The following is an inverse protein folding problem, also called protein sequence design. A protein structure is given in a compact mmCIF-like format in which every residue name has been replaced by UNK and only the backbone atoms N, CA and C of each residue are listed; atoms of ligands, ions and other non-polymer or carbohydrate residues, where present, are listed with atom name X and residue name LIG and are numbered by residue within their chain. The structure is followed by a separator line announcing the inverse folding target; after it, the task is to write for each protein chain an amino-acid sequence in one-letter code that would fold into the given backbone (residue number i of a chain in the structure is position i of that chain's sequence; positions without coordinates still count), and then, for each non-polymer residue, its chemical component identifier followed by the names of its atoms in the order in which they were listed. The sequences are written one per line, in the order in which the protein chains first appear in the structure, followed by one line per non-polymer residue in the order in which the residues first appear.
data_IF_387990318477
#
_entry.id   IF_387990318477
#
_cell.length_a   1.000
_cell.length_b   1.000
_cell.length_c   1.000
_cell.angle_alpha   90.00
_cell.angle_beta   90.00
_cell.angle_gamma   90.00
#
_symmetry.space_group_name_H-M   'P 1'
#
loop_
_entity.id
_entity.type
_entity.pdbx_description
1 polymer ?
#
# COMPACT_ATOMS: atom_id res chain seq x y z
N UNK A 1 1.83 78.83 -24.26
CA UNK A 1 2.72 77.50 -23.58
C UNK A 1 2.39 77.32 -22.27
N UNK A 2 1.50 76.09 -22.58
CA UNK A 2 1.00 75.20 -21.21
C UNK A 2 1.35 73.51 -21.27
N UNK A 3 2.33 73.14 -20.67
CA UNK A 3 2.86 71.89 -20.12
C UNK A 3 1.71 71.23 -19.20
N UNK A 4 1.53 69.99 -20.12
CA UNK A 4 0.46 69.06 -19.19
C UNK A 4 1.92 67.87 -18.91
N UNK A 5 1.43 67.93 -17.63
CA UNK A 5 2.55 67.07 -16.71
C UNK A 5 1.20 65.64 -16.91
N UNK A 6 1.39 64.60 -17.32
CA UNK A 6 0.58 63.32 -17.19
C UNK A 6 1.39 62.62 -16.08
N UNK A 7 0.25 61.81 -15.00
CA UNK A 7 0.59 61.31 -14.31
C UNK A 7 0.67 59.82 -14.64
N UNK A 8 1.74 58.97 -14.68
CA UNK A 8 1.57 57.71 -15.21
C UNK A 8 0.94 56.45 -13.43
N UNK A 9 0.00 56.57 -13.42
CA UNK A 9 -0.17 55.39 -12.30
C UNK A 9 -0.07 53.62 -12.31
N UNK A 10 1.27 53.74 -12.17
CA UNK A 10 1.39 52.53 -12.01
C UNK A 10 0.36 51.38 -11.00
N UNK A 11 -0.30 50.43 -11.95
CA UNK A 11 -1.36 49.54 -10.83
C UNK A 11 0.07 48.25 -10.34
N UNK A 12 0.35 48.12 -9.66
CA UNK A 12 0.62 46.80 -8.78
C UNK A 12 0.25 45.97 -8.75
N UNK A 13 0.06 44.55 -9.50
CA UNK A 13 -0.89 43.56 -9.29
C UNK A 13 0.24 42.69 -8.28
N UNK A 14 -0.90 42.74 -7.09
CA UNK A 14 -0.16 41.70 -5.52
C UNK A 14 -0.64 40.23 -6.13
N UNK A 15 -0.01 39.65 -6.37
CA UNK A 15 0.07 38.11 -7.13
C UNK A 15 -0.41 37.19 -5.42
N UNK A 16 -1.34 37.28 -4.67
CA UNK A 16 -1.26 36.20 -3.68
C UNK A 16 -1.37 35.13 -3.66
N UNK A 17 -0.24 34.44 -4.22
CA UNK A 17 0.07 32.82 -3.87
C UNK A 17 -0.83 32.25 -2.68
N UNK A 18 -2.08 31.57 -3.16
CA UNK A 18 -2.92 30.76 -2.51
C UNK A 18 -2.21 29.82 -2.25
N UNK A 19 -1.33 29.27 -0.94
CA UNK A 19 -0.74 28.19 -0.73
C UNK A 19 -2.13 27.40 -0.18
N UNK A 20 -2.66 26.39 -1.10
CA UNK A 20 -3.70 25.49 -1.05
C UNK A 20 -3.26 24.61 -0.13
N UNK A 21 -3.83 24.46 1.49
CA UNK A 21 -3.88 23.87 3.05
C UNK A 21 -4.85 22.33 1.89
N UNK A 22 -3.99 21.61 1.09
CA UNK A 22 -4.28 20.43 0.95
C UNK A 22 -4.77 19.25 1.92
N UNK A 23 -6.45 19.46 1.67
CA UNK A 23 -6.87 18.80 3.59
C UNK A 23 -6.56 17.27 2.87
N UNK A 24 -6.17 16.62 3.84
CA UNK A 24 -5.49 15.13 3.50
C UNK A 24 -6.68 14.62 3.50
N UNK A 25 -7.28 13.43 2.92
CA UNK A 25 -8.98 13.32 2.79
C UNK A 25 -8.68 12.01 3.82
N UNK A 26 -7.85 11.86 5.01
CA UNK A 26 -8.01 10.91 5.79
C UNK A 26 -7.77 10.94 7.54
N UNK A 27 -8.09 12.56 7.20
CA UNK A 27 -7.98 13.00 8.89
C UNK A 27 -6.95 13.32 9.65
N UNK A 28 -6.65 13.75 10.51
CA UNK A 28 -5.80 14.15 11.37
C UNK A 28 -4.72 12.54 11.57
N UNK A 29 -3.33 12.25 11.86
CA UNK A 29 -2.35 10.99 12.62
C UNK A 29 -2.46 9.78 11.63
N UNK A 30 -2.75 10.20 9.87
CA UNK A 30 -2.48 9.65 8.72
C UNK A 30 -0.79 10.07 8.56
N UNK A 31 0.16 9.33 8.28
CA UNK A 31 1.47 8.96 7.44
C UNK A 31 1.50 8.53 6.14
N UNK A 32 1.70 9.70 5.13
CA UNK A 32 1.39 9.04 3.70
C UNK A 32 3.06 8.44 3.96
N UNK A 33 3.17 6.91 2.88
CA UNK A 33 3.95 6.14 2.57
C UNK A 33 4.18 6.32 0.91
N UNK A 34 3.77 6.35 0.48
CA UNK A 34 3.20 6.46 -1.40
C UNK A 34 2.13 7.57 -2.09
N UNK A 35 2.00 8.21 -2.49
CA UNK A 35 1.23 8.81 -3.37
C UNK A 35 1.89 9.07 -4.42
N UNK A 36 1.29 8.19 -5.69
CA UNK A 36 1.36 8.32 -6.82
C UNK A 36 2.91 7.46 -7.29
N UNK A 37 3.67 8.65 -7.80
CA UNK A 37 5.14 7.95 -7.88
C UNK A 37 5.84 8.63 -6.80
N UNK A 38 5.65 9.00 -5.84
CA UNK A 38 6.85 9.50 -4.33
C UNK A 38 6.42 8.18 -3.65
N UNK A 39 7.53 8.42 -2.53
CA UNK A 39 7.64 7.55 -1.38
C UNK A 39 8.30 6.26 -1.52
N UNK A 40 9.01 6.10 -2.37
CA UNK A 40 10.33 5.05 -2.30
C UNK A 40 11.09 5.05 -1.26
N UNK A 41 11.90 6.37 -0.75
CA UNK A 41 12.02 6.47 0.15
C UNK A 41 11.92 6.09 1.34
N UNK A 42 11.12 6.03 1.80
CA UNK A 42 10.24 5.43 2.98
C UNK A 42 10.42 3.96 3.46
N UNK A 43 10.71 3.44 2.59
CA UNK A 43 11.23 2.31 2.33
C UNK A 43 12.78 1.46 2.24
N UNK A 44 13.03 0.19 2.94
CA UNK A 44 14.03 -0.51 3.02
C UNK A 44 13.73 -1.73 1.44
N UNK A 45 14.94 -1.86 0.68
CA UNK A 45 14.56 -3.20 -0.30
C UNK A 45 14.96 -4.33 -0.09
N UNK A 46 14.02 -5.47 -0.27
CA UNK A 46 14.72 -6.86 0.04
C UNK A 46 14.53 -7.09 -1.53
N UNK A 47 15.32 -8.39 -1.66
CA UNK A 47 15.35 -9.17 -2.99
C UNK A 47 15.27 -8.22 -3.99
N UNK A 48 14.99 -9.13 -5.25
CA UNK A 48 15.35 -8.70 -6.51
C UNK A 48 14.13 -7.86 -7.14
N UNK A 49 13.28 -8.00 -6.66
CA UNK A 49 12.33 -7.00 -7.64
C UNK A 49 12.53 -5.34 -8.05
N UNK A 50 12.02 -5.01 -8.94
CA UNK A 50 12.34 -3.77 -9.66
C UNK A 50 11.77 -2.68 -9.32
N UNK A 51 11.78 -2.48 -7.94
CA UNK A 51 10.49 -1.18 -7.73
C UNK A 51 10.70 0.11 -8.17
N UNK A 52 10.29 0.70 -8.92
CA UNK A 52 10.61 1.85 -9.58
C UNK A 52 9.39 2.94 -9.18
N UNK A 53 9.29 4.05 -9.44
CA UNK A 53 8.19 4.91 -9.86
C UNK A 53 8.23 5.27 -11.16
N UNK A 54 6.76 5.28 -11.93
CA UNK A 54 6.30 4.92 -13.15
C UNK A 54 4.52 4.85 -13.11
N UNK A 55 4.13 6.02 -14.49
CA UNK A 55 2.88 6.00 -14.22
C UNK A 55 1.84 6.76 -13.45
N UNK A 56 2.49 7.29 -12.24
CA UNK A 56 1.72 7.50 -10.72
C UNK A 56 1.44 6.74 -9.76
N UNK A 57 2.43 5.69 -9.77
CA UNK A 57 2.38 4.55 -8.71
C UNK A 57 4.11 4.18 -8.79
N UNK A 58 3.93 3.10 -7.90
CA UNK A 58 5.46 2.00 -7.67
C UNK A 58 4.97 0.91 -7.78
N UNK A 59 6.01 0.50 -8.83
CA UNK A 59 5.38 -0.31 -9.79
C UNK A 59 6.77 -1.59 -9.55
N UNK A 60 5.86 -3.15 -9.43
CA UNK A 60 7.43 -4.11 -9.60
C UNK A 60 6.53 -5.26 -10.55
N UNK A 61 7.30 -5.00 -11.87
CA UNK A 61 7.28 -6.44 -12.65
C UNK A 61 7.76 -7.58 -13.08
N UNK A 62 9.34 -6.94 -12.21
CA UNK A 62 10.07 -8.16 -12.85
C UNK A 62 11.45 -8.38 -11.43
N UNK A 63 12.07 -9.43 -11.31
CA UNK A 63 12.95 -10.07 -10.22
C UNK A 63 11.86 -11.58 -10.02
N UNK A 64 12.47 -12.29 -8.83
CA UNK A 64 12.18 -13.62 -8.88
C UNK A 64 11.30 -13.47 -7.39
N UNK A 65 11.14 -12.36 -6.57
CA UNK A 65 10.85 -12.04 -5.48
C UNK A 65 11.30 -10.40 -4.61
N UNK A 66 10.55 -9.94 -3.80
CA UNK A 66 11.04 -9.05 -3.14
C UNK A 66 10.07 -8.09 -2.44
N UNK A 67 10.36 -7.14 -2.13
CA UNK A 67 9.63 -6.42 -0.46
C UNK A 67 10.06 -4.93 -0.69
N UNK A 68 8.89 -4.34 -0.38
CA UNK A 68 9.28 -2.93 0.42
C UNK A 68 8.87 -2.48 1.43
N UNK A 69 10.11 -2.57 2.60
CA UNK A 69 9.52 -3.29 4.31
C UNK A 69 9.66 -1.58 4.44
N UNK A 70 8.95 -1.17 5.40
CA UNK A 70 8.56 0.28 6.57
C UNK A 70 9.89 0.42 6.56
N UNK A 71 10.43 1.80 7.24
CA UNK A 71 11.15 2.29 8.00
C UNK A 71 11.15 1.94 9.16
N UNK A 72 9.64 2.07 9.70
CA UNK A 72 9.69 1.75 11.59
C UNK A 72 8.76 0.33 11.32
N UNK A 73 9.08 0.45 12.57
CA UNK A 73 7.82 -0.63 13.61
C UNK A 73 6.43 -0.03 13.80
N UNK A 74 5.76 -0.69 13.88
CA UNK A 74 4.36 -0.50 14.38
C UNK A 74 3.32 -2.00 15.21
N UNK A 75 2.90 -1.42 15.91
CA UNK A 75 2.17 -2.62 16.98
C UNK A 75 0.77 -2.50 16.35
N UNK A 76 -0.01 -1.06 16.67
CA UNK A 76 -1.34 -0.77 16.63
C UNK A 76 -1.30 -0.34 15.48
N UNK A 77 -2.73 -0.13 14.42
CA UNK A 77 -2.31 0.77 12.88
C UNK A 77 -3.94 0.39 12.18
N UNK A 78 -3.83 1.55 11.57
CA UNK A 78 -4.70 1.25 10.05
C UNK A 78 -3.84 1.79 9.50
N UNK A 79 -3.95 0.86 7.77
CA UNK A 79 -3.44 1.08 6.73
C UNK A 79 -4.83 1.02 6.01
N UNK A 80 -4.67 1.85 4.91
CA UNK A 80 -5.25 2.11 3.84
C UNK A 80 -4.30 2.05 2.42
N UNK A 81 -4.31 1.53 1.79
CA UNK A 81 -3.28 1.11 0.42
C UNK A 81 -4.17 1.21 -0.97
N UNK A 82 -4.11 1.27 -2.15
CA UNK A 82 -4.49 1.72 -2.85
C UNK A 82 -3.26 0.85 -4.06
N UNK A 83 -3.98 -0.17 -4.50
CA UNK A 83 -3.17 -1.44 -5.29
C UNK A 83 -4.14 -1.52 -6.49
N UNK A 84 -3.52 -1.90 -7.55
CA UNK A 84 -3.68 -3.00 -9.19
C UNK A 84 -2.85 -4.34 -9.44
N UNK A 85 -3.76 -4.63 -9.77
CA UNK A 85 -2.61 -6.24 -9.91
C UNK A 85 -3.53 -7.19 -11.14
N UNK A 86 -2.37 -8.22 -11.93
CA UNK A 86 -3.06 -8.47 -12.69
C UNK A 86 -3.94 -10.06 -12.05
N UNK A 87 -4.54 -10.84 -13.33
CA UNK A 87 -4.91 -12.28 -12.43
C UNK A 87 -3.84 -12.98 -11.99
N UNK A 88 -2.75 -13.34 -12.29
CA UNK A 88 -1.62 -14.15 -11.79
C UNK A 88 -0.76 -13.19 -10.65
N UNK A 89 -1.02 -12.12 -10.72
CA UNK A 89 -0.08 -11.54 -9.75
C UNK A 89 -0.07 -11.78 -8.20
N UNK A 90 0.91 -12.30 -7.88
CA UNK A 90 1.48 -12.74 -6.39
C UNK A 90 1.88 -11.65 -5.31
N UNK A 91 1.12 -11.12 -4.90
CA UNK A 91 1.42 -9.53 -4.09
C UNK A 91 1.05 -10.12 -2.83
N UNK A 92 1.02 -8.85 -1.59
CA UNK A 92 0.39 -9.03 -0.37
C UNK A 92 0.47 -7.85 0.53
N UNK A 93 0.34 -7.35 1.54
CA UNK A 93 0.68 -6.47 2.74
C UNK A 93 0.92 -7.28 3.98
N UNK A 94 2.61 -7.24 4.20
CA UNK A 94 2.78 -8.34 5.33
C UNK A 94 2.84 -7.18 6.58
N UNK A 95 2.29 -7.79 7.57
CA UNK A 95 2.12 -7.05 8.40
C UNK A 95 2.68 -7.41 9.89
N UNK A 96 3.47 -6.46 10.83
CA UNK A 96 4.41 -6.80 12.15
C UNK A 96 4.89 -7.92 11.95
N UNK A 97 5.81 -7.49 11.15
CA UNK A 97 7.59 -8.62 10.66
C UNK A 97 7.98 -8.65 11.54
N UNK A 98 8.16 -9.81 12.27
CA UNK A 98 9.31 -10.08 13.38
C UNK A 98 10.51 -10.15 13.11
N UNK A 99 10.87 -10.50 11.58
CA UNK A 99 12.49 -10.10 11.27
C UNK A 99 12.36 -9.42 10.20
N UNK A 100 12.81 -8.05 9.62
CA UNK A 100 12.34 -7.18 8.69
C UNK A 100 13.60 -7.41 7.76
N UNK A 101 14.56 -8.74 7.56
CA UNK A 101 15.66 -8.89 6.88
C UNK A 101 14.53 -10.51 6.14
N UNK A 102 13.64 -11.13 6.92
CA UNK A 102 13.03 -12.22 6.52
C UNK A 102 11.66 -12.12 6.54
N UNK A 103 10.77 -12.00 5.54
CA UNK A 103 9.54 -11.35 5.39
C UNK A 103 9.05 -12.78 5.02
N UNK A 104 7.95 -13.06 5.66
CA UNK A 104 6.69 -14.60 5.25
C UNK A 104 5.76 -14.66 5.76
N UNK A 105 4.81 -15.46 5.67
CA UNK A 105 3.80 -15.58 6.55
C UNK A 105 4.12 -16.54 7.54
N UNK A 106 5.19 -17.42 8.15
CA UNK A 106 5.44 -17.41 9.20
C UNK A 106 6.19 -16.50 10.17
N UNK A 107 6.73 -15.69 9.98
CA UNK A 107 7.24 -14.26 10.51
C UNK A 107 6.65 -12.83 10.02
N UNK A 108 5.51 -12.83 10.13
CA UNK A 108 4.04 -11.66 10.26
C UNK A 108 2.95 -12.49 9.61
N UNK A 109 2.00 -11.32 9.76
CA UNK A 109 0.93 -11.72 8.97
C UNK A 109 0.72 -10.77 7.80
N UNK A 110 0.67 -11.98 6.64
CA UNK A 110 0.33 -11.68 5.07
C UNK A 110 -1.18 -11.69 4.60
N UNK A 111 -1.73 -10.52 4.59
CA UNK A 111 -2.79 -9.75 3.89
C UNK A 111 -2.61 -10.34 2.44
N UNK A 112 -3.15 -10.92 1.73
CA UNK A 112 -2.11 -11.63 0.22
C UNK A 112 -3.46 -10.98 -1.14
N UNK A 113 -2.61 -10.80 -1.98
CA UNK A 113 -3.10 -10.66 -3.49
C UNK A 113 -2.90 -11.52 -4.07
N UNK A 114 -3.47 -12.34 -4.41
CA UNK A 114 -3.48 -13.44 -5.43
C UNK A 114 -4.61 -14.15 -6.01
N UNK A 115 -5.13 -14.16 -6.97
CA UNK A 115 -5.71 -14.64 -7.14
C UNK A 115 -6.47 -15.98 -8.02
N UNK A 116 -5.57 -16.38 -8.57
CA UNK A 116 -4.84 -17.70 -8.91
C UNK A 116 -3.99 -18.41 -7.89
N UNK A 117 -4.12 -18.00 -6.72
CA UNK A 117 -3.13 -18.99 -5.88
C UNK A 117 -3.29 -20.16 -5.46
N UNK A 118 -2.95 -21.17 -5.93
CA UNK A 118 -3.13 -22.92 -5.76
C UNK A 118 -4.04 -23.10 -4.88
N UNK A 119 -3.54 -22.60 -3.28
CA UNK A 119 -4.39 -23.07 -2.20
C UNK A 119 -6.08 -21.56 -2.36
N UNK A 120 -7.36 -22.00 -3.17
CA UNK A 120 -7.72 -20.79 -3.17
C UNK A 120 -8.08 -20.05 -1.55
N UNK A 121 -8.14 -20.81 -0.66
CA UNK A 121 -8.84 -20.13 0.86
C UNK A 121 -8.21 -19.23 1.64
N UNK A 122 -6.66 -19.22 0.96
CA UNK A 122 -5.82 -18.11 1.29
C UNK A 122 -5.15 -17.05 0.06
N UNK A 123 -6.59 -17.29 -0.61
CA UNK A 123 -5.94 -15.92 -2.29
C UNK A 123 -6.29 -14.87 -1.71
N UNK A 124 -6.77 -13.87 -2.35
CA UNK A 124 -6.91 -12.22 -2.82
C UNK A 124 -7.85 -11.96 -1.17
N UNK A 125 -7.38 -11.34 -0.46
CA UNK A 125 -8.21 -10.88 0.83
C UNK A 125 -7.82 -11.61 2.18
N UNK A 126 -7.41 -13.24 1.83
CA UNK A 126 -7.46 -13.58 3.08
C UNK A 126 -6.10 -13.38 4.05
N UNK A 127 -5.58 -13.59 5.35
CA UNK A 127 -4.37 -13.70 6.07
C UNK A 127 -4.31 -14.71 5.78
N UNK A 128 -3.11 -15.26 5.12
CA UNK A 128 -2.29 -16.42 5.01
C UNK A 128 -2.10 -17.57 6.08
N UNK A 129 -2.54 -18.90 6.45
CA UNK A 129 -2.35 -19.55 7.61
C UNK A 129 -2.97 -19.10 8.73
N UNK A 130 -4.17 -18.05 8.85
CA UNK A 130 -4.62 -17.51 9.93
C UNK A 130 -6.58 -17.04 9.70
N UNK A 131 -6.67 -16.67 8.66
CA UNK A 131 -7.98 -16.43 8.43
C UNK A 131 -8.16 -16.49 7.13
N UNK A 132 -8.93 -17.43 6.07
CA UNK A 132 -9.55 -17.75 5.00
C UNK A 132 -10.87 -16.99 4.50
N UNK A 133 -10.92 -16.87 3.08
CA UNK A 133 -11.73 -16.31 2.25
C UNK A 133 -12.87 -17.82 1.79
N UNK A 134 -13.69 -17.05 0.98
CA UNK A 134 -14.84 -18.16 0.54
C UNK A 134 -14.06 -18.59 -0.61
N UNK A 135 -14.57 -19.93 -0.90
CA UNK A 135 -13.86 -20.79 -2.08
C UNK A 135 -15.33 -20.93 -2.68
N UNK A 136 -15.71 -21.18 -3.77
CA UNK A 136 -14.47 -20.15 -5.01
C UNK A 136 -14.14 -18.71 -4.71
N UNK A 137 -13.23 -18.14 -4.89
CA UNK A 137 -13.42 -16.69 -4.91
C UNK A 137 -14.27 -15.89 -5.74
N UNK A 138 -14.63 -14.97 -4.64
CA UNK A 138 -15.81 -13.84 -4.88
C UNK A 138 -15.00 -12.29 -4.77
N UNK A 139 -13.87 -12.62 -4.51
CA UNK A 139 -13.21 -10.96 -4.18
C UNK A 139 -11.99 -10.94 -5.15
N UNK A 140 -11.68 -10.85 -6.06
CA UNK A 140 -10.61 -10.68 -7.27
C UNK A 140 -10.34 -9.05 -7.20
N UNK A 141 -8.78 -9.58 -7.56
CA UNK A 141 -8.13 -8.09 -8.01
C UNK A 141 -7.88 -7.58 -9.29
N UNK A 142 -7.77 -8.82 -9.79
CA UNK A 142 -7.41 -8.53 -11.36
C UNK A 142 -8.14 -7.19 -12.10
N UNK A 143 -6.79 -6.88 -13.11
CA UNK A 143 -7.44 -5.58 -14.21
C UNK A 143 -8.07 -4.29 -13.76
N UNK A 144 -8.17 -4.12 -12.31
CA UNK A 144 -8.78 -2.92 -11.81
C UNK A 144 -7.65 -2.25 -10.37
N UNK A 145 -8.31 -1.16 -10.47
CA UNK A 145 -7.31 -0.70 -8.93
C UNK A 145 -8.21 -1.05 -7.53
N UNK A 146 -7.86 -1.57 -6.98
CA UNK A 146 -8.31 -2.04 -5.67
C UNK A 146 -8.10 -1.42 -4.45
N UNK A 147 -8.96 -1.38 -3.62
CA UNK A 147 -8.65 -0.77 -1.85
C UNK A 147 -8.23 -2.04 -1.05
N UNK A 148 -7.20 -1.76 0.29
CA UNK A 148 -7.57 -2.47 1.34
C UNK A 148 -7.38 -1.35 2.43
N UNK A 149 -8.18 -1.95 3.29
CA UNK A 149 -8.20 -0.89 4.69
C UNK A 149 -7.84 -2.17 6.01
N UNK A 150 -6.03 -2.28 6.23
CA UNK A 150 -6.21 -3.35 7.47
C UNK A 150 -6.68 -2.25 8.69
N UNK A 151 -6.92 -3.18 9.85
CA UNK A 151 -6.75 -2.63 11.03
C UNK A 151 -6.06 -3.72 11.67
N UNK A 152 -5.25 -3.23 12.68
CA UNK A 152 -4.52 -4.26 13.89
C UNK A 152 -4.22 -3.97 14.89
N UNK A 153 -5.08 -4.15 16.13
CA UNK A 153 -5.32 -3.59 17.17
C UNK A 153 -5.25 -4.80 18.11
N UNK A 154 -4.07 -5.22 19.42
CA UNK A 154 -3.92 -6.21 20.27
C UNK A 154 -4.13 -7.24 19.36
N UNK A 155 -5.05 -8.79 19.67
CA UNK A 155 -4.90 -9.56 18.93
C UNK A 155 -6.11 -9.29 17.77
N UNK A 156 -6.14 -8.41 17.82
CA UNK A 156 -7.91 -7.95 16.70
C UNK A 156 -6.83 -7.78 15.55
N UNK A 157 -7.27 -8.23 14.10
CA UNK A 157 -7.28 -8.22 12.73
C UNK A 157 -8.54 -7.95 12.11
N UNK A 158 -8.48 -6.82 11.21
CA UNK A 158 -9.82 -6.94 10.43
C UNK A 158 -9.37 -6.33 8.97
N UNK A 159 -9.66 -7.29 7.83
CA UNK A 159 -9.00 -6.55 6.77
C UNK A 159 -10.08 -6.38 5.64
N UNK A 160 -10.23 -5.12 4.83
CA UNK A 160 -11.41 -5.14 4.20
C UNK A 160 -11.02 -4.94 2.68
N UNK A 161 -11.91 -5.45 1.48
CA UNK A 161 -11.16 -5.55 0.00
C UNK A 161 -12.17 -4.93 -0.26
N UNK A 162 -11.86 -3.56 -1.22
CA UNK A 162 -12.76 -2.47 -1.75
C UNK A 162 -14.11 -2.49 -0.66
N UNK A 163 -13.84 -1.70 0.39
CA UNK A 163 -14.53 -1.87 1.36
C UNK A 163 -15.73 -2.67 2.16
N UNK A 164 -15.24 -4.20 1.61
CA UNK A 164 -15.78 -5.23 2.38
C UNK A 164 -15.08 -5.98 3.56
N UNK A 165 -15.69 -6.19 4.45
CA UNK A 165 -14.93 -6.94 5.28
C UNK A 165 -14.84 -8.32 4.80
N UNK A 166 -13.57 -8.79 4.48
CA UNK A 166 -13.18 -10.52 4.19
C UNK A 166 -12.52 -11.20 5.08
N UNK A 167 -11.74 -10.70 6.30
CA UNK A 167 -11.23 -11.40 7.34
C UNK A 167 -11.67 -10.05 8.76
N UNK A 168 -12.13 -11.20 9.69
CA UNK A 168 -12.11 -10.68 10.82
C UNK A 168 -11.31 -11.57 11.99
N UNK A 169 -10.20 -11.97 12.45
CA UNK A 169 -9.84 -13.01 13.14
C UNK A 169 -9.33 -12.05 14.69
N UNK A 170 -9.10 -12.86 15.22
CA UNK A 170 -8.05 -12.88 16.41
C UNK A 170 -6.62 -13.87 16.53
N UNK A 171 -5.34 -13.25 16.50
CA UNK A 171 -4.33 -13.75 16.65
C UNK A 171 -3.48 -13.10 16.98
N UNK A 172 -3.05 -13.14 18.21
CA UNK A 172 -1.59 -12.37 19.17
C UNK A 172 0.05 -13.51 18.26
N UNK A 173 0.17 -13.95 17.81
CA UNK A 173 1.55 -14.42 17.18
C UNK A 173 2.61 -13.39 17.08
N UNK A 174 2.47 -12.31 16.32
CA UNK A 174 3.04 -11.42 15.90
C UNK A 174 2.31 -10.13 16.36
N UNK A 175 3.57 -9.44 17.84
CA UNK A 175 2.85 -8.17 18.22
C UNK A 175 3.20 -6.76 17.63
N UNK A 176 4.10 -6.68 16.60
CA UNK A 176 5.01 -5.33 16.53
C UNK A 176 6.25 -6.02 15.38
N UNK A 177 6.00 -4.98 14.27
CA UNK A 177 7.28 -4.85 13.89
C UNK A 177 6.76 -4.60 12.40
N UNK A 178 7.71 -3.96 11.63
CA UNK A 178 7.60 -3.25 10.04
C UNK A 178 6.47 -3.97 9.24
N UNK A 179 6.32 -3.06 8.35
CA UNK A 179 5.03 -4.28 7.25
C UNK A 179 5.87 -3.63 6.20
N UNK A 180 5.62 -4.69 5.18
CA UNK A 180 6.07 -4.90 4.05
C UNK A 180 4.78 -5.40 2.76
N UNK A 181 5.36 -4.04 1.53
CA UNK A 181 4.83 -4.67 0.09
C UNK A 181 5.14 -5.79 -0.35
N UNK A 182 4.72 -6.24 -0.89
CA UNK A 182 5.66 -7.71 -2.06
C UNK A 182 5.41 -7.67 -3.34
N UNK A 183 6.29 -8.19 -3.82
CA UNK A 183 6.27 -8.88 -5.60
C UNK A 183 6.85 -10.61 -5.46
N UNK A 184 5.94 -11.14 -5.23
CA UNK A 184 6.21 -12.78 -5.12
C UNK A 184 6.47 -13.36 -6.82
N UNK A 185 7.01 -14.50 -6.20
CA UNK A 185 7.10 -15.45 -8.00
C UNK A 185 5.50 -16.22 -7.95
N UNK A 186 5.24 -16.07 -9.06
CA UNK A 186 4.01 -16.63 -9.63
C UNK A 186 4.04 -18.27 -9.35
N UNK A 187 2.71 -18.91 -10.19
CA UNK A 187 2.60 -20.20 -9.69
C UNK A 187 3.48 -21.01 -10.12
N UNK A 188 4.11 -22.28 -9.59
CA UNK A 188 5.34 -23.15 -10.02
C UNK A 188 6.60 -21.92 -10.20
N UNK A 189 6.54 -20.98 -9.48
CA UNK A 189 8.21 -20.27 -9.47
C UNK A 189 8.49 -19.29 -10.81
N UNK A 190 7.02 -19.17 -11.53
CA UNK A 190 6.70 -18.13 -12.92
C UNK A 190 7.62 -16.89 -12.36
N UNK A 191 7.73 -15.72 -13.12
CA UNK A 191 7.78 -14.68 -13.11
C UNK A 191 5.87 -14.01 -13.20
N UNK A 192 5.73 -13.45 -11.48
CA UNK A 192 3.96 -12.95 -11.61
C UNK A 192 3.68 -12.03 -13.08
N UNK A 193 2.71 -11.79 -12.82
CA UNK A 193 2.05 -10.42 -12.69
C UNK A 193 2.41 -9.12 -12.21
N UNK A 194 2.60 -7.74 -12.76
CA UNK A 194 2.94 -6.51 -12.23
C UNK A 194 1.53 -6.19 -10.73
N UNK A 195 2.20 -5.62 -9.89
CA UNK A 195 1.92 -5.22 -8.53
C UNK A 195 2.51 -3.24 -8.57
N UNK A 196 1.19 -3.15 -8.60
CA UNK A 196 1.32 -1.54 -8.34
C UNK A 196 0.42 -0.79 -7.28
N UNK A 197 1.31 0.53 -6.66
CA UNK A 197 0.98 0.75 -5.26
C UNK A 197 0.81 2.16 -5.81
N UNK A 198 -0.75 3.25 -5.73
CA UNK A 198 -0.70 4.39 -5.71
C UNK A 198 -0.81 5.29 -4.58
N UNK A 199 -1.14 4.63 -3.16
CA UNK A 199 -1.34 4.98 -2.36
C UNK A 199 -1.26 4.65 -1.38
N UNK A 200 -0.51 4.55 -0.16
CA UNK A 200 -0.08 3.74 0.99
C UNK A 200 0.20 4.58 1.99
N UNK A 201 -1.18 4.55 2.75
CA UNK A 201 -1.15 5.76 4.47
C UNK A 201 -0.97 4.39 5.29
N UNK A 202 -0.66 5.21 6.50
CA UNK A 202 -0.27 3.91 8.05
C UNK A 202 -0.86 5.30 8.77
N UNK A 203 -1.80 4.50 9.82
CA UNK A 203 -2.33 5.73 11.45
C UNK A 203 -1.87 4.56 12.52
N UNK A 204 -0.62 4.99 13.02
CA UNK A 204 -0.47 4.66 14.57
C UNK A 204 -1.81 4.61 15.31
N UNK A 205 -2.28 4.29 16.11
CA UNK A 205 -3.16 3.62 17.18
C UNK A 205 -2.99 3.94 18.32
#
# INVERSE_FOLDING_TARGET
MHRIFGFVFGLLLAVTSLTGCGTQPYGSGWVTLIDGDKGLENWNRIGDANWRAEGGAIVADKGKDGYLVSKNSYSDFEIYAEFWAEADTNSGIFIRASDPNKIAANTSYEVNIWDIRPDPTYATGAIVNVAAVPVPLIYKAAGKWNTYEIYAKGSNLIVKFNGVVTVSAQDSKFASGPFALQFGPGVNGATSGPIKWRKVLIKPL
#
